data_IF_434393415169
#
_entry.id   IF_434393415169
#
_cell.length_a   1.000
_cell.length_b   1.000
_cell.length_c   1.000
_cell.angle_alpha   90.00
_cell.angle_beta   90.00
_cell.angle_gamma   90.00
#
_symmetry.space_group_name_H-M   'P 1'
#
loop_
_entity.id
_entity.type
_entity.pdbx_description
1 polymer ?
#
# COMPACT_ATOMS: atom_id res chain seq x y z
N UNK A 1 -9.64 -11.55 -13.78
CA UNK A 1 -10.49 -12.47 -13.26
C UNK A 1 -11.31 -12.28 -12.15
N UNK A 2 -10.45 -12.10 -10.97
CA UNK A 2 -10.66 -12.68 -9.66
C UNK A 2 -11.01 -11.04 -9.56
N UNK A 3 -10.85 -9.64 -9.90
CA UNK A 3 -11.49 -8.27 -9.80
C UNK A 3 -12.74 -8.60 -10.16
N UNK A 4 -13.01 -8.94 -11.34
CA UNK A 4 -14.41 -9.53 -11.94
C UNK A 4 -15.07 -10.64 -11.06
N UNK A 5 -14.92 -11.47 -10.96
CA UNK A 5 -15.24 -12.25 -9.75
C UNK A 5 -15.77 -11.97 -8.78
N UNK A 6 -14.66 -10.74 -7.73
CA UNK A 6 -14.74 -10.01 -6.61
C UNK A 6 -16.24 -8.98 -7.33
N UNK A 7 -16.28 -8.50 -8.00
CA UNK A 7 -17.55 -7.49 -8.21
C UNK A 7 -18.92 -7.87 -8.82
N UNK A 8 -18.40 -9.30 -9.08
CA UNK A 8 -20.00 -9.63 -9.49
C UNK A 8 -20.54 -10.55 -7.85
N UNK A 9 -19.60 -11.02 -7.21
CA UNK A 9 -20.09 -11.21 -5.71
C UNK A 9 -20.54 -10.21 -4.89
N UNK A 10 -19.92 -8.88 -4.94
CA UNK A 10 -20.38 -7.78 -4.27
C UNK A 10 -21.50 -6.97 -4.62
N UNK A 11 -21.91 -6.95 -6.03
CA UNK A 11 -23.24 -6.41 -6.89
C UNK A 11 -24.26 -7.20 -6.46
N UNK A 12 -23.95 -8.54 -6.06
CA UNK A 12 -25.08 -9.38 -5.71
C UNK A 12 -25.84 -8.77 -4.11
N UNK A 13 -25.22 -7.96 -3.29
CA UNK A 13 -25.34 -7.41 -2.04
C UNK A 13 -25.61 -8.52 -0.88
N UNK A 14 -25.33 -9.88 -0.76
CA UNK A 14 -25.09 -11.08 0.02
C UNK A 14 -25.52 -10.73 1.60
N UNK A 15 -26.53 -11.00 2.36
CA UNK A 15 -26.35 -11.36 3.57
C UNK A 15 -25.10 -11.35 4.51
N UNK A 16 -24.76 -12.86 3.90
CA UNK A 16 -23.43 -13.25 4.23
C UNK A 16 -22.21 -13.52 3.21
N UNK A 17 -21.01 -12.64 3.11
CA UNK A 17 -20.14 -12.66 2.55
C UNK A 17 -19.28 -13.52 3.21
N UNK A 18 -18.54 -14.45 1.98
CA UNK A 18 -17.09 -15.63 2.07
C UNK A 18 -16.14 -15.37 1.40
N UNK A 19 -15.16 -14.78 2.18
CA UNK A 19 -14.05 -14.85 1.24
C UNK A 19 -13.08 -15.02 1.69
N UNK A 20 -12.15 -15.87 0.72
CA UNK A 20 -11.03 -16.78 1.07
C UNK A 20 -9.79 -16.13 -0.10
N UNK A 21 -8.92 -15.65 0.79
CA UNK A 21 -7.40 -14.58 0.94
C UNK A 21 -8.27 -13.28 -0.57
N UNK A 22 -8.73 -12.27 -0.52
CA UNK A 22 -9.44 -11.74 -1.29
C UNK A 22 -8.89 -10.63 -1.36
N UNK A 23 -7.55 -10.34 -0.87
CA UNK A 23 -6.19 -9.11 -0.77
C UNK A 23 -5.50 -9.91 -1.84
N UNK A 24 -4.84 -11.02 -1.95
CA UNK A 24 -4.16 -11.42 -2.73
C UNK A 24 -4.51 -11.28 -4.59
N UNK A 25 -3.14 -10.80 -4.94
CA UNK A 25 -2.97 -10.39 -6.19
C UNK A 25 -4.12 -8.91 -6.67
N UNK A 26 -4.53 -8.68 -5.33
CA UNK A 26 -4.93 -6.50 -5.77
C UNK A 26 -3.98 -6.05 -5.39
N UNK A 27 -4.11 -5.16 -6.32
CA UNK A 27 -3.18 -3.64 -5.79
C UNK A 27 -3.70 -3.00 -4.82
N UNK A 28 -2.79 -2.26 -4.07
CA UNK A 28 -2.88 -1.30 -3.06
C UNK A 28 -4.47 -1.05 -2.92
N UNK A 29 -4.45 0.05 -3.96
CA UNK A 29 -5.73 1.01 -4.54
C UNK A 29 -6.85 0.37 -4.13
N UNK A 30 -7.00 -0.83 -4.93
CA UNK A 30 -8.13 -2.32 -5.01
C UNK A 30 -8.00 -2.65 -3.57
N UNK A 31 -7.31 -2.69 -2.83
CA UNK A 31 -7.07 -3.45 -1.30
C UNK A 31 -7.58 -2.25 -0.59
N UNK A 32 -7.14 -1.04 -0.04
CA UNK A 32 -8.17 -0.23 0.40
C UNK A 32 -9.65 0.39 -0.05
N UNK A 33 -10.06 0.39 -1.67
CA UNK A 33 -11.02 0.34 -1.44
C UNK A 33 -12.60 -0.79 -0.50
N UNK A 34 -11.22 -2.04 -0.94
CA UNK A 34 -12.25 -2.94 -0.61
C UNK A 34 -12.45 -2.91 1.06
N UNK A 35 -11.40 -2.32 1.54
CA UNK A 35 -11.38 -2.13 3.12
C UNK A 35 -12.47 -0.85 3.37
N UNK A 36 -12.92 0.20 2.79
CA UNK A 36 -13.78 0.85 2.87
C UNK A 36 -15.14 0.71 2.70
N UNK A 37 -14.97 -0.58 1.65
CA UNK A 37 -16.50 -0.88 1.23
C UNK A 37 -16.78 -1.74 2.03
N UNK A 38 -16.03 -2.41 2.84
CA UNK A 38 -16.55 -3.57 3.55
C UNK A 38 -16.85 -3.13 4.99
N UNK A 39 -16.21 -2.07 5.50
CA UNK A 39 -16.64 -1.25 6.76
C UNK A 39 -17.69 -0.37 6.46
N UNK A 40 -17.89 -0.01 5.27
CA UNK A 40 -19.35 0.87 5.25
C UNK A 40 -20.70 -0.12 5.00
N UNK A 41 -20.56 -1.06 4.81
CA UNK A 41 -21.49 -2.19 4.64
C UNK A 41 -22.03 -2.63 5.79
N UNK A 42 -23.15 -3.29 5.47
CA UNK A 42 -24.07 -3.72 6.97
C UNK A 42 -24.02 -5.29 6.69
N UNK A 43 -23.24 -6.06 6.47
CA UNK A 43 -22.96 -7.36 6.02
C UNK A 43 -22.51 -8.37 7.05
N UNK A 44 -22.68 -9.47 6.72
CA UNK A 44 -22.47 -10.57 8.15
C UNK A 44 -20.76 -10.99 7.33
N UNK A 45 -19.35 -10.42 7.24
CA UNK A 45 -18.33 -10.99 6.41
C UNK A 45 -18.12 -12.55 7.47
N UNK A 46 -17.78 -13.20 6.57
CA UNK A 46 -16.42 -14.60 7.60
C UNK A 46 -15.26 -14.63 6.01
N UNK A 47 -14.16 -14.05 6.59
CA UNK A 47 -12.90 -14.21 5.80
C UNK A 47 -12.03 -15.16 6.37
N UNK A 48 -10.97 -15.42 5.56
CA UNK A 48 -9.12 -16.50 5.69
C UNK A 48 -8.85 -15.25 4.90
N UNK A 49 -7.72 -14.76 5.80
CA UNK A 49 -6.49 -14.07 4.97
C UNK A 49 -5.43 -13.91 5.79
N UNK A 50 -4.19 -13.95 5.67
CA UNK A 50 -2.88 -13.33 6.20
C UNK A 50 -2.92 -12.44 6.45
N UNK A 51 -3.48 -11.52 5.31
CA UNK A 51 -3.34 -9.65 5.21
C UNK A 51 -3.59 -8.67 6.67
N UNK A 52 -2.43 -8.72 7.87
CA UNK A 52 -2.85 -8.24 9.11
C UNK A 52 -3.16 -7.10 8.90
N UNK A 53 -2.82 -6.43 8.20
CA UNK A 53 -3.13 -4.82 8.24
C UNK A 53 -5.06 -4.67 7.79
N UNK A 54 -5.53 -5.52 6.97
CA UNK A 54 -6.96 -5.66 6.53
C UNK A 54 -7.63 -6.57 7.80
N UNK A 55 -6.56 -7.54 8.40
CA UNK A 55 -7.68 -7.86 9.71
C UNK A 55 -7.87 -6.90 10.82
N UNK A 56 -6.71 -6.06 11.08
CA UNK A 56 -6.83 -5.07 12.06
C UNK A 56 -7.87 -3.91 11.63
N UNK A 57 -8.31 -3.57 10.54
CA UNK A 57 -9.64 -2.58 9.82
C UNK A 57 -10.81 -3.13 9.77
N UNK A 58 -10.99 -4.28 9.41
CA UNK A 58 -12.16 -4.95 8.81
C UNK A 58 -12.48 -5.64 9.43
N UNK A 59 -11.93 -6.46 10.75
CA UNK A 59 -12.78 -7.65 11.51
C UNK A 59 -12.68 -7.08 12.91
N UNK A 60 -14.22 -7.26 13.54
CA UNK A 60 -13.99 -7.22 14.57
C UNK A 60 -14.17 -8.28 15.64
N UNK A 61 -13.60 -9.68 15.25
CA UNK A 61 -13.35 -10.86 15.43
C UNK A 61 -12.82 -11.62 15.14
N UNK A 62 -11.52 -12.45 15.53
CA UNK A 62 -10.41 -13.55 15.22
C UNK A 62 -10.73 -14.77 15.24
N UNK A 63 -10.89 -15.69 15.22
CA UNK A 63 -11.13 -17.04 15.13
C UNK A 63 -9.87 -18.13 14.38
N UNK A 64 -8.97 -18.37 15.58
CA UNK A 64 -7.79 -19.15 15.34
C UNK A 64 -8.08 -20.33 15.33
N UNK A 65 -7.40 -21.65 13.91
CA UNK A 65 -7.13 -22.85 14.23
C UNK A 65 -6.16 -23.39 14.44
N UNK A 66 -5.67 -23.72 15.30
CA UNK A 66 -4.74 -24.54 16.29
C UNK A 66 -4.79 -25.51 17.10
N UNK A 67 -3.62 -26.71 16.58
CA UNK A 67 -3.54 -27.52 16.96
C UNK A 67 -5.00 -28.57 17.35
N UNK A 68 -5.72 -28.56 15.95
CA UNK A 68 -7.57 -29.03 16.20
C UNK A 68 -8.21 -28.49 17.29
N UNK A 69 -7.92 -27.15 17.88
CA UNK A 69 -8.75 -26.40 18.61
C UNK A 69 -8.65 -24.70 18.02
N UNK A 70 -10.37 -24.32 18.33
CA UNK A 70 -11.05 -23.40 17.72
C UNK A 70 -10.65 -22.14 19.04
N UNK A 71 -9.68 -20.94 18.73
CA UNK A 71 -9.76 -20.10 19.40
C UNK A 71 -10.58 -18.89 18.84
N UNK A 72 -11.20 -17.80 19.79
CA UNK A 72 -11.66 -17.01 19.40
C UNK A 72 -11.21 -15.61 20.08
N UNK A 73 -11.02 -14.56 19.62
CA UNK A 73 -10.75 -13.15 19.95
C UNK A 73 -11.66 -12.60 19.60
N UNK A 74 -12.28 -11.42 20.50
CA UNK A 74 -13.33 -10.42 20.36
C UNK A 74 -11.74 -8.96 20.22
N UNK A 75 -11.51 -8.76 18.97
CA UNK A 75 -10.86 -7.81 18.82
C UNK A 75 -10.52 -7.70 17.66
N UNK A 76 -9.56 -6.51 17.60
CA UNK A 76 -8.22 -6.55 16.03
C UNK A 76 -7.24 -7.44 16.51
N UNK A 77 -6.92 -7.47 14.88
CA UNK A 77 -5.26 -7.82 15.27
C UNK A 77 -4.53 -7.76 16.09
N UNK A 78 -4.29 -6.59 16.66
CA UNK A 78 -3.01 -6.47 17.69
C UNK A 78 -3.54 -7.06 18.83
N UNK A 79 -5.26 -6.60 19.23
CA UNK A 79 -5.29 -7.37 20.21
C UNK A 79 -5.52 -9.07 20.34
N UNK A 80 -5.51 -9.77 19.36
CA UNK A 80 -5.33 -11.37 19.28
C UNK A 80 -3.97 -11.55 19.21
N UNK A 81 -2.91 -10.95 19.07
CA UNK A 81 -0.95 -11.19 19.05
C UNK A 81 -1.08 -10.81 20.22
N UNK A 82 -1.49 -9.92 21.17
CA UNK A 82 -1.15 -10.18 22.48
C UNK A 82 -1.90 -11.18 23.52
N UNK A 83 -3.11 -11.85 23.30
CA UNK A 83 -3.93 -12.59 23.75
C UNK A 83 -3.47 -13.73 23.31
N UNK A 84 -2.85 -14.10 22.37
CA UNK A 84 -1.83 -14.94 21.91
C UNK A 84 -1.00 -15.00 22.62
N UNK A 85 0.12 -14.25 22.63
CA UNK A 85 1.42 -14.38 23.46
C UNK A 85 1.04 -14.83 24.81
N UNK A 86 0.14 -14.33 25.52
CA UNK A 86 -0.36 -14.35 27.03
C UNK A 86 -0.62 -16.16 26.75
N UNK A 87 -1.25 -16.80 25.86
CA UNK A 87 -1.95 -18.42 25.87
C UNK A 87 -0.78 -19.15 25.76
N UNK A 88 0.28 -18.37 24.62
CA UNK A 88 1.48 -19.16 24.73
C UNK A 88 2.31 -19.27 25.64
N UNK A 89 2.60 -18.08 26.64
CA UNK A 89 3.20 -17.83 27.37
C UNK A 89 2.73 -19.13 28.34
N UNK A 90 1.40 -18.77 28.73
CA UNK A 90 0.58 -19.48 29.70
C UNK A 90 1.23 -21.26 29.49
N UNK A 91 1.01 -21.65 28.82
CA UNK A 91 1.02 -23.18 28.39
C UNK A 91 2.55 -23.48 28.41
N UNK A 92 3.62 -22.54 28.03
CA UNK A 92 5.05 -23.19 27.80
C UNK A 92 5.15 -23.13 29.89
N UNK A 93 4.51 -22.28 30.21
CA UNK A 93 5.02 -22.75 32.13
C UNK A 93 4.37 -23.68 32.39
N UNK A 94 2.99 -24.31 31.86
CA UNK A 94 2.23 -25.05 32.25
C UNK A 94 2.94 -26.66 32.01
N UNK A 95 3.93 -26.17 30.59
CA UNK A 95 4.38 -27.93 30.23
C UNK A 95 6.17 -27.66 30.85
N UNK A 96 6.38 -26.49 31.36
CA UNK A 96 7.51 -26.71 32.44
C UNK A 96 7.26 -27.01 33.27
N UNK A 97 6.38 -26.83 34.29
CA UNK A 97 5.80 -26.97 35.74
C UNK A 97 5.73 -28.97 35.43
N UNK A 98 5.01 -29.55 34.02
CA UNK A 98 4.31 -30.64 34.25
C UNK A 98 5.54 -31.64 33.75
N UNK A 99 7.08 -31.29 32.94
CA UNK A 99 8.22 -31.48 32.94
C UNK A 99 8.93 -31.93 34.06
N UNK A 100 9.18 -30.58 35.34
CA UNK A 100 9.80 -31.09 36.19
C UNK A 100 9.30 -31.72 37.32
N UNK A 101 7.94 -32.01 37.48
CA UNK A 101 6.98 -32.74 37.72
C UNK A 101 7.44 -34.76 37.30
N UNK A 102 7.05 -34.44 35.85
CA UNK A 102 7.68 -35.61 35.38
C UNK A 102 8.97 -36.06 35.46
N UNK A 103 10.06 -35.39 35.66
CA UNK A 103 11.37 -36.05 35.60
C UNK A 103 11.12 -36.68 37.74
N UNK A 104 10.48 -36.12 38.52
CA UNK A 104 10.66 -36.11 39.89
C UNK A 104 9.82 -37.85 39.78
N UNK A 105 8.47 -37.88 39.08
CA UNK A 105 7.35 -38.96 39.41
C UNK A 105 8.22 -40.38 38.45
N UNK A 106 9.14 -39.63 37.25
CA UNK A 106 9.77 -40.92 36.96
C UNK A 106 10.76 -41.39 37.39
N UNK A 107 11.55 -40.81 38.37
CA UNK A 107 12.41 -41.42 39.69
C UNK A 107 11.67 -42.08 40.46
N UNK A 108 10.38 -42.19 40.55
CA UNK A 108 9.81 -42.88 41.21
C UNK A 108 9.24 -44.46 41.06
N UNK A 109 8.74 -43.87 39.28
CA UNK A 109 8.41 -45.26 38.59
C UNK A 109 9.69 -46.12 38.35
N UNK A 110 11.05 -45.64 38.54
CA UNK A 110 11.88 -46.30 38.14
C UNK A 110 12.13 -47.15 39.16
N UNK A 111 12.00 -46.80 40.39
CA UNK A 111 12.40 -47.19 41.68
C UNK A 111 10.96 -48.85 41.30
N UNK A 112 12.24 -50.06 42.23
CA UNK A 112 11.19 -50.94 42.56
C UNK A 112 10.53 -50.67 43.43
N UNK A 113 9.00 -51.46 43.85
CA UNK A 113 8.49 -51.89 45.14
C UNK A 113 8.63 -52.60 46.31
N UNK A 114 8.91 -51.69 47.34
CA UNK A 114 9.87 -52.61 48.26
C UNK A 114 8.90 -53.55 48.92
N UNK A 115 9.72 -55.13 49.12
CA UNK A 115 8.95 -56.20 49.66
C UNK A 115 7.77 -56.44 48.54
N UNK A 116 6.87 -57.35 49.15
CA UNK A 116 5.01 -58.01 48.54
C UNK A 116 4.49 -56.60 48.10
N UNK A 117 4.56 -55.08 48.21
CA UNK A 117 3.67 -54.27 47.90
C UNK A 117 3.68 -54.08 46.11
N UNK A 118 2.29 -53.12 45.77
CA UNK A 118 2.15 -52.94 44.38
C UNK A 118 2.22 -51.37 44.33
N UNK A 119 3.10 -50.83 42.79
CA UNK A 119 2.51 -49.43 43.07
C UNK A 119 1.46 -49.05 43.08
N UNK A 120 0.99 -47.76 43.74
CA UNK A 120 -0.49 -47.31 43.51
C UNK A 120 -0.90 -47.34 42.31
N UNK A 121 -1.72 -47.88 41.77
CA UNK A 121 -2.53 -47.73 40.20
C UNK A 121 -3.01 -46.47 39.92
N UNK A 122 -3.40 -45.69 41.12
CA UNK A 122 -3.82 -44.14 40.82
C UNK A 122 -2.52 -43.19 40.52
N UNK A 123 -1.67 -43.73 40.76
CA UNK A 123 -0.07 -42.69 40.49
C UNK A 123 0.25 -43.14 39.28
N UNK A 124 0.13 -44.75 38.99
CA UNK A 124 0.27 -44.99 37.72
C UNK A 124 -0.01 -44.19 36.37
N UNK A 125 -1.51 -44.05 36.58
CA UNK A 125 -2.13 -43.54 35.79
C UNK A 125 -2.03 -42.15 35.96
N UNK A 126 -2.08 -41.21 36.79
CA UNK A 126 -1.64 -39.80 36.63
C UNK A 126 -0.04 -39.55 36.36
N UNK A 127 0.25 -40.47 36.33
CA UNK A 127 2.20 -40.33 35.46
C UNK A 127 1.96 -40.41 34.05
N UNK A 128 0.87 -41.44 33.50
CA UNK A 128 0.61 -41.69 31.87
C UNK A 128 0.12 -39.87 31.69
N UNK A 129 -0.71 -39.29 32.04
CA UNK A 129 -1.50 -38.26 31.95
C UNK A 129 -0.70 -37.19 32.26
N UNK A 130 0.15 -37.23 32.93
CA UNK A 130 1.30 -36.29 33.42
C UNK A 130 2.73 -36.20 31.93
N UNK A 131 2.77 -37.47 31.60
CA UNK A 131 3.54 -37.50 30.56
C UNK A 131 3.46 -37.33 29.12
N UNK A 132 2.08 -37.99 28.80
CA UNK A 132 1.02 -36.57 28.02
C UNK A 132 1.45 -35.07 27.43
N UNK A 133 1.74 -34.93 28.84
CA UNK A 133 1.44 -33.46 28.82
C UNK A 133 2.74 -32.91 29.19
N UNK A 134 3.68 -33.60 29.14
CA UNK A 134 5.16 -33.26 29.68
C UNK A 134 5.85 -33.30 28.27
N UNK A 135 5.45 -34.62 27.41
CA UNK A 135 6.27 -34.79 25.94
C UNK A 135 5.54 -33.92 24.78
N UNK A 136 4.45 -32.43 25.36
CA UNK A 136 4.01 -32.09 24.58
C UNK A 136 5.11 -30.93 23.56
N UNK A 137 5.55 -30.96 22.83
CA UNK A 137 6.63 -30.23 22.51
C UNK A 137 5.92 -28.84 21.81
N UNK A 138 6.33 -27.64 22.54
CA UNK A 138 6.00 -26.27 22.36
C UNK A 138 7.14 -25.88 21.45
N UNK A 139 7.53 -25.93 20.05
CA UNK A 139 8.70 -25.85 19.81
C UNK A 139 8.66 -24.00 19.90
N UNK A 140 8.86 -23.24 20.59
CA UNK A 140 9.10 -22.05 21.01
C UNK A 140 10.71 -22.13 21.26
N UNK A 141 11.46 -22.33 20.39
CA UNK A 141 12.76 -21.95 20.51
C UNK A 141 12.77 -20.56 19.89
N UNK A 142 12.43 -20.02 19.81
CA UNK A 142 13.29 -18.52 19.53
C UNK A 142 14.64 -18.66 19.34
N UNK A 143 15.74 -19.45 18.60
CA UNK A 143 16.60 -19.22 17.97
C UNK A 143 16.89 -18.38 16.84
N UNK A 144 17.22 -17.02 17.83
CA UNK A 144 17.38 -15.46 16.62
C UNK A 144 18.65 -16.08 15.88
N UNK A 145 18.02 -16.26 14.51
CA UNK A 145 18.17 -16.53 12.68
C UNK A 145 19.61 -15.20 12.86
N UNK A 146 20.54 -15.66 13.69
CA UNK A 146 21.62 -13.88 13.05
C UNK A 146 22.61 -14.91 11.90
N UNK A 147 21.99 -15.09 11.16
CA UNK A 147 22.85 -15.07 9.87
C UNK A 147 23.82 -14.53 9.29
N UNK A 148 25.17 -15.03 9.22
CA UNK A 148 26.17 -14.29 8.98
C UNK A 148 26.06 -13.89 7.15
N UNK A 149 25.81 -12.47 7.19
CA UNK A 149 25.57 -12.28 5.48
C UNK A 149 27.18 -12.61 4.91
N UNK A 150 27.48 -13.25 3.96
CA UNK A 150 28.50 -13.08 3.03
C UNK A 150 29.00 -11.56 2.77
N UNK A 151 30.24 -11.76 2.37
CA UNK A 151 31.24 -10.36 2.45
C UNK A 151 30.43 -9.45 1.49
N UNK A 152 30.38 -8.35 1.50
CA UNK A 152 29.51 -7.67 0.80
C UNK A 152 30.66 -6.07 0.44
N UNK A 153 30.88 -5.87 -1.15
CA UNK A 153 31.69 -4.73 -1.08
C UNK A 153 31.00 -3.59 -0.62
N UNK A 154 32.02 -1.92 -1.73
CA UNK A 154 31.12 -0.86 -1.35
C UNK A 154 30.28 -0.68 -2.50
N UNK A 155 30.09 -1.32 -3.64
CA UNK A 155 30.03 -0.92 -4.94
C UNK A 155 28.66 -2.70 -4.91
N UNK A 156 27.19 -2.33 -4.85
CA UNK A 156 26.28 -3.24 -4.89
C UNK A 156 25.99 -2.99 -6.09
N UNK A 157 25.12 -1.77 -6.78
CA UNK A 157 24.83 -1.78 -7.81
C UNK A 157 24.60 -0.14 -8.35
N UNK A 158 24.86 0.20 -9.82
CA UNK A 158 24.67 1.77 -10.45
C UNK A 158 24.04 1.20 -11.18
N UNK A 159 22.83 1.91 -11.42
CA UNK A 159 21.88 2.03 -12.83
C UNK A 159 22.17 3.30 -13.45
N UNK A 160 22.26 3.73 -14.68
CA UNK A 160 22.63 4.91 -15.25
C UNK A 160 21.91 5.56 -16.13
N UNK A 161 20.93 6.32 -16.10
CA UNK A 161 20.28 6.27 -17.38
C UNK A 161 19.50 5.18 -17.75
N UNK A 162 19.10 4.56 -16.97
CA UNK A 162 18.38 3.09 -17.79
C UNK A 162 17.21 3.40 -18.44
N UNK A 163 16.76 2.92 -19.64
CA UNK A 163 15.54 3.06 -20.37
C UNK A 163 14.54 1.89 -20.69
N UNK A 164 13.85 1.61 -20.96
CA UNK A 164 13.21 0.24 -21.06
C UNK A 164 11.66 0.37 -21.36
N UNK A 165 11.56 0.06 -22.70
CA UNK A 165 9.89 0.17 -23.12
C UNK A 165 9.63 -1.07 -23.90
N UNK A 166 8.04 -1.36 -23.79
CA UNK A 166 7.69 -2.84 -24.18
C UNK A 166 6.19 -2.22 -25.18
N UNK A 167 6.63 -1.62 -26.54
CA UNK A 167 5.55 -0.82 -27.48
C UNK A 167 5.10 0.32 -26.80
N UNK A 168 4.31 0.63 -26.53
CA UNK A 168 3.79 2.28 -25.60
C UNK A 168 4.03 2.54 -23.96
N UNK A 169 4.27 1.11 -23.80
CA UNK A 169 4.34 1.38 -22.23
C UNK A 169 6.06 1.46 -21.73
N UNK A 170 6.23 2.48 -21.33
CA UNK A 170 7.53 2.74 -20.51
C UNK A 170 7.39 2.30 -18.90
N UNK A 171 8.34 1.47 -18.94
CA UNK A 171 8.84 1.08 -17.49
C UNK A 171 9.70 1.58 -17.02
N UNK A 172 10.75 2.25 -17.49
CA UNK A 172 12.12 3.40 -16.80
C UNK A 172 12.24 3.98 -18.34
N UNK A 173 12.31 5.63 -17.49
CA UNK A 173 12.57 6.51 -18.62
C UNK A 173 13.27 7.12 -17.46
N UNK A 174 14.71 7.40 -18.33
CA UNK A 174 16.34 8.20 -17.75
C UNK A 174 16.18 7.80 -15.83
N UNK A 175 16.11 6.56 -15.83
CA UNK A 175 15.93 5.85 -14.33
C UNK A 175 17.78 5.70 -13.94
N UNK A 176 18.12 7.07 -13.26
CA UNK A 176 19.31 6.31 -12.82
C UNK A 176 19.14 6.48 -10.98
N UNK A 177 20.07 5.29 -10.25
CA UNK A 177 19.65 4.91 -8.72
C UNK A 177 21.26 4.30 -8.41
N UNK A 178 21.60 4.71 -7.58
CA UNK A 178 22.98 4.12 -6.98
C UNK A 178 22.76 2.94 -4.95
N UNK A 179 22.81 1.84 -5.41
CA UNK A 179 22.24 1.12 -4.17
C UNK A 179 23.31 1.15 -3.12
N UNK A 180 23.02 1.95 -2.09
CA UNK A 180 23.80 2.07 -1.24
C UNK A 180 24.19 0.33 -0.16
N UNK A 181 25.00 0.33 0.44
CA UNK A 181 25.58 -0.52 1.31
C UNK A 181 24.55 -1.20 2.60
N UNK A 182 23.81 -2.15 2.62
CA UNK A 182 22.92 -2.53 3.77
C UNK A 182 21.77 -2.11 3.45
N UNK A 183 21.29 -1.11 2.78
CA UNK A 183 19.96 -1.19 2.46
C UNK A 183 19.00 -1.94 2.21
N UNK A 184 17.73 -1.45 2.64
CA UNK A 184 16.82 -2.11 3.15
C UNK A 184 15.67 -1.47 1.71
N UNK A 185 15.13 -1.86 0.39
CA UNK A 185 14.51 -0.96 -0.07
C UNK A 185 12.74 -2.00 -0.47
N UNK A 186 11.98 -1.18 -0.38
CA UNK A 186 10.94 -1.54 -0.69
C UNK A 186 10.52 -1.03 -2.40
N UNK A 187 9.59 -1.73 -3.24
CA UNK A 187 9.32 -1.25 -4.37
C UNK A 187 7.63 -1.59 -4.35
N UNK A 188 6.84 -0.76 -4.60
CA UNK A 188 5.55 -0.28 -4.60
C UNK A 188 4.85 0.25 -5.54
N UNK A 189 3.66 0.18 -6.34
CA UNK A 189 3.09 0.47 -7.36
C UNK A 189 2.02 -0.44 -7.71
N UNK A 190 1.45 0.08 -8.63
CA UNK A 190 0.42 -0.84 -9.53
C UNK A 190 0.52 -1.96 -10.04
N UNK A 191 -0.37 -3.17 -10.18
CA UNK A 191 -0.13 -4.03 -11.11
C UNK A 191 0.18 -3.27 -12.41
N UNK A 192 1.16 -3.99 -12.93
CA UNK A 192 1.56 -3.78 -14.70
C UNK A 192 2.40 -2.34 -14.37
N UNK A 193 2.80 -1.78 -13.57
CA UNK A 193 4.03 -0.52 -13.78
C UNK A 193 4.96 -1.25 -13.74
N UNK A 194 5.52 -2.29 -14.12
CA UNK A 194 6.97 -2.51 -14.49
C UNK A 194 7.71 -3.41 -12.96
N UNK A 195 7.34 -2.89 -11.94
CA UNK A 195 8.32 -4.30 -10.81
C UNK A 195 8.86 -5.05 -11.29
N UNK A 196 8.28 -6.35 -11.37
CA UNK A 196 8.52 -7.06 -12.13
C UNK A 196 9.90 -7.25 -13.29
N UNK A 197 9.46 -6.31 -14.06
CA UNK A 197 10.52 -5.94 -15.17
C UNK A 197 11.87 -5.51 -14.67
N UNK A 198 11.66 -4.64 -13.89
CA UNK A 198 12.99 -3.86 -13.56
C UNK A 198 13.87 -5.22 -12.14
N UNK A 199 13.07 -5.80 -11.59
CA UNK A 199 13.51 -6.88 -11.07
C UNK A 199 14.75 -7.55 -11.91
N UNK A 200 13.50 -8.03 -13.14
CA UNK A 200 14.40 -8.87 -13.91
C UNK A 200 15.77 -8.21 -14.92
N UNK A 201 15.54 -6.93 -14.86
CA UNK A 201 16.65 -6.53 -15.46
C UNK A 201 17.88 -6.22 -14.56
N UNK A 202 17.31 -6.19 -12.90
CA UNK A 202 18.55 -6.24 -12.33
C UNK A 202 18.98 -7.79 -11.83
N UNK A 203 18.38 -8.60 -12.59
CA UNK A 203 18.87 -10.12 -12.39
C UNK A 203 20.02 -10.68 -13.40
N UNK A 204 19.56 -9.52 -14.64
CA UNK A 204 20.03 -10.32 -15.81
C UNK A 204 19.58 -10.83 -16.79
N UNK A 205 18.41 -10.73 -16.38
CA UNK A 205 16.99 -12.00 -17.24
C UNK A 205 16.34 -11.24 -17.79
N UNK A 206 16.59 -9.98 -18.26
CA UNK A 206 16.04 -8.54 -19.29
C UNK A 206 16.65 -7.90 -19.60
N UNK A 207 16.99 -7.50 -20.57
CA UNK A 207 18.24 -6.32 -21.34
C UNK A 207 16.95 -5.11 -20.72
N UNK A 208 17.86 -3.93 -20.10
CA UNK A 208 17.30 -2.28 -20.72
C UNK A 208 17.54 -1.84 -22.08
N UNK A 209 16.91 -1.11 -22.33
CA UNK A 209 16.60 -0.80 -24.08
C UNK A 209 17.99 0.22 -24.17
N UNK A 210 18.09 1.01 -23.28
CA UNK A 210 19.87 1.79 -23.21
C UNK A 210 19.84 2.06 -21.93
N UNK A 211 21.32 2.54 -21.60
CA UNK A 211 21.98 3.12 -20.44
C UNK A 211 22.69 1.68 -19.75
N UNK A 212 23.30 2.25 -18.35
CA UNK A 212 24.10 0.99 -17.72
C UNK A 212 23.72 0.65 -16.72
N UNK A 213 23.96 -0.93 -16.34
CA UNK A 213 23.71 -1.16 -15.06
C UNK A 213 25.18 -1.91 -14.63
N UNK A 214 25.71 -1.28 -13.54
CA UNK A 214 26.99 -1.93 -12.48
C UNK A 214 26.99 -2.83 -11.52
N UNK A 215 27.36 -4.00 -11.49
CA UNK A 215 26.63 -4.74 -10.43
C UNK A 215 28.25 -5.19 -9.85
N UNK A 216 28.43 -4.73 -8.64
CA UNK A 216 29.61 -5.41 -7.79
C UNK A 216 30.12 -6.66 -8.12
N UNK A 217 30.90 -7.18 -8.48
CA UNK A 217 31.19 -8.20 -8.24
C UNK A 217 31.10 -9.06 -6.95
N UNK A 218 30.94 -8.50 -6.18
CA UNK A 218 31.09 -9.31 -4.80
C UNK A 218 29.75 -9.78 -4.71
N UNK A 219 28.85 -9.28 -5.45
CA UNK A 219 26.95 -8.97 -5.12
C UNK A 219 27.14 -10.78 -5.07
N UNK A 220 26.00 -11.44 -4.46
CA UNK A 220 25.59 -12.79 -4.80
C UNK A 220 24.18 -12.45 -4.41
N UNK A 221 23.11 -12.89 -5.83
CA UNK A 221 21.94 -12.31 -5.41
C UNK A 221 21.41 -13.62 -4.79
N UNK A 222 20.09 -13.56 -3.88
CA UNK A 222 19.89 -14.62 -3.71
C UNK A 222 17.42 -14.03 -4.07
N UNK A 223 17.77 -14.87 -5.24
CA UNK A 223 15.93 -14.03 -5.69
C UNK A 223 15.34 -15.17 -5.55
N UNK A 224 13.81 -14.89 -4.74
CA UNK A 224 12.56 -15.81 -4.57
C UNK A 224 11.46 -14.97 -5.64
N UNK A 225 11.19 -15.49 -7.02
CA UNK A 225 10.06 -15.07 -7.78
C UNK A 225 8.51 -15.61 -7.21
N UNK A 226 7.81 -14.78 -8.02
CA UNK A 226 6.33 -15.24 -8.01
C UNK A 226 6.17 -16.83 -8.81
N UNK A 227 7.00 -16.54 -9.71
CA UNK A 227 6.66 -17.91 -10.47
C UNK A 227 7.24 -19.44 -9.82
N UNK A 228 7.67 -19.14 -8.73
CA UNK A 228 8.30 -20.40 -7.96
C UNK A 228 9.68 -21.19 -8.42
N UNK A 229 10.15 -21.64 -7.74
CA UNK A 229 11.05 -23.06 -8.30
C UNK A 229 9.99 -24.58 -8.78
N UNK A 230 10.54 -25.15 -9.93
CA UNK A 230 10.58 -26.32 -10.23
C UNK A 230 11.40 -26.97 -9.27
N UNK A 231 10.90 -28.16 -8.37
CA UNK A 231 11.39 -28.76 -7.68
C UNK A 231 11.63 -30.92 -8.09
N UNK A 232 12.54 -31.52 -7.88
CA UNK A 232 11.88 -32.91 -8.15
C UNK A 232 11.06 -33.05 -6.98
N UNK A 233 9.81 -33.56 -7.38
CA UNK A 233 8.92 -34.23 -6.69
C UNK A 233 8.71 -35.46 -6.26
N UNK A 234 9.89 -36.43 -6.59
CA UNK A 234 10.43 -37.45 -5.68
C UNK A 234 12.11 -37.32 -4.81
N UNK A 235 11.80 -35.98 -4.23
CA UNK A 235 12.98 -35.66 -3.50
C UNK A 235 12.54 -35.27 -2.29
N UNK A 236 13.56 -35.63 -0.86
CA UNK A 236 12.64 -35.51 0.30
C UNK A 236 12.89 -34.16 0.69
N UNK A 237 11.95 -33.59 1.40
CA UNK A 237 12.17 -31.66 1.58
C UNK A 237 13.66 -31.47 2.10
N UNK A 238 14.45 -32.36 2.98
CA UNK A 238 15.58 -32.44 3.58
C UNK A 238 17.01 -32.31 2.46
N UNK A 239 16.68 -33.37 1.88
CA UNK A 239 17.86 -33.99 0.65
C UNK A 239 17.55 -32.41 -0.47
N UNK A 240 16.22 -31.96 -0.92
CA UNK A 240 16.62 -30.84 -1.23
C UNK A 240 17.25 -29.62 -1.27
N UNK A 241 17.27 -29.26 0.27
CA UNK A 241 18.00 -28.24 1.24
C UNK A 241 19.66 -28.68 1.17
N UNK A 242 19.63 -30.20 1.40
CA UNK A 242 21.13 -30.60 1.57
C UNK A 242 21.75 -30.74 -0.07
N UNK A 243 21.56 -30.84 -0.78
CA UNK A 243 21.91 -30.34 -1.81
C UNK A 243 22.67 -29.14 -2.31
N UNK A 244 22.03 -28.28 -1.51
CA UNK A 244 22.30 -26.72 -1.44
C UNK A 244 23.39 -26.37 -0.55
N UNK A 245 23.48 -26.63 0.40
CA UNK A 245 24.47 -26.42 2.00
C UNK A 245 23.64 -27.85 2.45
N UNK A 246 25.06 -28.25 3.44
CA UNK A 246 24.65 -28.99 4.93
C UNK A 246 24.39 -28.04 6.32
N UNK A 247 25.23 -26.97 5.83
CA UNK A 247 25.64 -25.93 7.31
C UNK A 247 25.89 -24.79 6.47
N UNK A 248 24.92 -24.24 8.05
CA UNK A 248 24.83 -22.65 7.58
C UNK A 248 25.68 -21.85 8.60
N UNK A 249 26.54 -21.03 8.46
CA UNK A 249 27.61 -20.16 9.46
C UNK A 249 26.89 -18.91 10.18
N UNK A 250 26.26 -19.26 10.98
CA UNK A 250 25.31 -17.82 11.57
C UNK A 250 26.95 -16.69 11.94
N UNK A 251 26.21 -16.00 12.05
CA UNK A 251 27.04 -14.40 12.49
C UNK A 251 27.46 -14.69 14.09
N UNK A 252 27.15 -15.20 14.95
CA UNK A 252 27.99 -15.13 16.58
C UNK A 252 29.21 -16.69 16.09
N UNK A 253 29.43 -17.06 14.65
CA UNK A 253 30.39 -18.44 14.81
C UNK A 253 29.85 -19.99 14.33
N UNK A 254 28.58 -19.44 15.32
CA UNK A 254 27.83 -21.31 15.40
C UNK A 254 27.25 -21.34 14.14
N UNK A 255 27.01 -23.04 13.72
CA UNK A 255 26.81 -23.47 12.86
C UNK A 255 25.21 -24.16 12.87
N UNK A 256 24.56 -24.17 11.91
CA UNK A 256 23.09 -24.54 11.91
C UNK A 256 23.20 -25.40 10.35
N UNK A 257 22.36 -26.90 11.20
CA UNK A 257 22.38 -27.60 10.13
C UNK A 257 21.06 -27.57 9.26
N UNK A 258 21.27 -28.35 8.08
CA UNK A 258 19.88 -28.07 7.21
C UNK A 258 18.53 -28.34 7.91
N UNK A 259 18.71 -29.57 8.61
CA UNK A 259 17.92 -30.24 9.74
C UNK A 259 17.44 -29.33 10.77
N UNK A 260 18.13 -28.20 11.15
CA UNK A 260 17.35 -27.07 12.28
C UNK A 260 17.12 -26.12 11.71
N UNK A 261 17.45 -25.49 10.27
CA UNK A 261 17.41 -24.70 9.90
C UNK A 261 15.98 -24.68 9.02
N UNK A 262 15.45 -26.33 8.75
CA UNK A 262 13.82 -25.95 8.22
C UNK A 262 13.35 -26.11 9.20
N UNK A 263 13.71 -26.85 10.42
CA UNK A 263 12.62 -26.61 11.50
C UNK A 263 12.44 -24.69 11.88
N UNK A 264 13.36 -23.94 11.97
CA UNK A 264 12.98 -22.46 12.03
C UNK A 264 11.88 -22.07 11.04
N UNK A 265 12.02 -23.08 9.66
CA UNK A 265 10.50 -22.53 8.66
C UNK A 265 9.42 -23.85 9.12
N UNK A 266 9.20 -23.67 9.58
CA UNK A 266 8.15 -24.59 10.35
C UNK A 266 8.44 -26.32 9.96
N UNK A 267 9.19 -26.64 9.18
CA UNK A 267 9.74 -27.85 8.96
C UNK A 267 9.80 -29.06 9.97
N UNK A 268 8.42 -29.66 10.97
CA UNK A 268 9.29 -30.63 11.88
C UNK A 268 9.96 -31.94 11.23
N UNK A 269 10.82 -32.69 11.85
CA UNK A 269 11.61 -33.70 11.58
C UNK A 269 10.90 -34.86 10.74
N UNK A 270 9.92 -34.92 11.01
CA UNK A 270 8.44 -35.76 10.53
C UNK A 270 8.68 -35.10 9.07
N UNK A 271 7.83 -33.90 9.08
CA UNK A 271 7.62 -33.62 7.20
C UNK A 271 8.96 -33.64 6.58
N UNK A 272 10.33 -33.11 7.37
CA UNK A 272 11.75 -32.91 6.51
C UNK A 272 12.04 -34.65 5.78
N UNK A 273 11.56 -35.36 6.12
CA UNK A 273 11.89 -36.94 5.72
C UNK A 273 10.62 -36.98 4.81
N UNK A 274 9.22 -36.13 4.52
CA UNK A 274 8.53 -36.64 3.40
C UNK A 274 8.69 -35.88 1.79
N UNK A 275 8.02 -36.49 0.96
CA UNK A 275 8.55 -36.07 -0.44
C UNK A 275 7.97 -35.17 -0.72
N UNK A 276 8.82 -34.17 -1.68
CA UNK A 276 7.91 -33.19 -1.80
C UNK A 276 6.50 -32.78 -2.71
N UNK A 277 6.41 -33.83 -3.12
CA UNK A 277 4.89 -34.38 -4.13
C UNK A 277 3.78 -34.06 -2.91
N UNK A 278 4.25 -34.70 -1.83
CA UNK A 278 3.01 -34.45 -0.53
C UNK A 278 3.15 -33.19 0.18
N UNK A 279 3.51 -32.34 -0.30
CA UNK A 279 3.76 -30.80 0.28
C UNK A 279 2.67 -29.86 0.13
N UNK A 280 1.69 -29.14 0.36
CA UNK A 280 1.00 -27.97 0.12
C UNK A 280 1.53 -27.48 -0.60
N UNK A 281 0.60 -26.16 -0.87
CA UNK A 281 1.07 -25.01 -1.92
C UNK A 281 1.79 -24.17 -0.85
N UNK A 282 1.70 -23.70 -0.35
CA UNK A 282 2.10 -22.98 1.06
C UNK A 282 3.57 -23.56 1.70
N UNK A 283 3.53 -25.10 1.90
CA UNK A 283 4.68 -25.80 2.22
C UNK A 283 6.02 -25.67 1.18
N UNK A 284 5.05 -25.47 -0.18
CA UNK A 284 6.27 -25.64 -1.26
C UNK A 284 6.88 -24.37 -1.85
N UNK A 285 6.18 -23.48 -1.35
CA UNK A 285 6.50 -21.66 -1.16
C UNK A 285 7.37 -21.56 -0.26
N UNK A 286 7.13 -22.16 1.07
CA UNK A 286 8.28 -21.69 2.21
C UNK A 286 9.75 -22.68 1.94
N UNK A 287 9.15 -24.04 1.58
CA UNK A 287 11.20 -24.86 1.03
C UNK A 287 11.34 -23.90 -0.22
N UNK A 288 10.72 -23.83 -0.82
CA UNK A 288 11.58 -22.65 -2.08
C UNK A 288 12.20 -21.23 -0.86
N UNK A 289 11.66 -20.76 -0.19
CA UNK A 289 12.05 -19.59 0.81
C UNK A 289 13.52 -20.25 1.28
N UNK A 290 13.19 -21.22 1.76
CA UNK A 290 14.40 -22.30 2.51
C UNK A 290 15.82 -22.19 1.77
N UNK A 291 15.36 -22.78 0.35
CA UNK A 291 16.41 -22.99 -0.81
C UNK A 291 17.30 -21.63 -1.30
N UNK A 292 16.34 -20.33 -1.15
CA UNK A 292 17.00 -19.30 -1.28
C UNK A 292 17.75 -18.85 -0.28
N UNK A 293 17.59 -18.77 0.87
CA UNK A 293 18.15 -18.36 1.97
C UNK A 293 19.09 -19.20 2.32
N UNK A 294 19.54 -20.21 1.80
CA UNK A 294 20.08 -21.30 2.56
C UNK A 294 21.67 -21.40 1.48
N UNK A 295 21.54 -20.82 0.09
CA UNK A 295 22.40 -20.32 -0.38
C UNK A 295 23.45 -19.45 0.13
N UNK A 296 23.30 -18.77 1.11
CA UNK A 296 23.58 -17.39 1.81
C UNK A 296 23.85 -16.56 0.83
N UNK A 297 23.27 -15.65 0.23
CA UNK A 297 23.17 -14.50 -0.78
C UNK A 297 23.56 -13.32 0.02
N UNK A 298 24.33 -12.67 -0.03
CA UNK A 298 24.04 -11.21 0.77
C UNK A 298 23.48 -9.86 -0.03
N UNK A 299 22.53 -10.44 -1.57
CA UNK A 299 21.75 -9.47 -1.54
C UNK A 299 20.73 -10.31 -2.13
N UNK A 300 19.33 -9.75 -1.11
CA UNK A 300 18.25 -10.39 -1.44
C UNK A 300 17.39 -9.73 -2.20
N UNK A 301 16.13 -10.30 -3.30
CA UNK A 301 15.34 -9.92 -3.79
C UNK A 301 14.37 -10.73 -3.64
N UNK A 302 12.90 -10.33 -3.37
CA UNK A 302 11.74 -10.75 -2.54
C UNK A 302 10.40 -10.06 -3.68
N UNK A 303 10.21 -11.24 -4.56
CA UNK A 303 8.59 -10.79 -5.23
C UNK A 303 7.62 -11.23 -4.92
N UNK A 304 6.89 -10.70 -3.97
CA UNK A 304 5.77 -10.85 -3.44
C UNK A 304 5.85 -11.93 -2.73
N UNK A 305 6.99 -12.32 -1.83
CA UNK A 305 7.33 -13.28 -0.61
C UNK A 305 5.92 -13.10 -0.03
N UNK A 306 4.96 -12.43 0.48
CA UNK A 306 3.67 -12.66 1.18
C UNK A 306 2.58 -13.23 0.37
N UNK A 307 2.36 -13.39 -0.75
CA UNK A 307 1.50 -14.37 -1.20
C UNK A 307 1.45 -15.81 -0.98
N UNK A 308 0.96 -16.24 -0.51
CA UNK A 308 0.74 -17.53 -0.13
C UNK A 308 1.78 -18.14 0.94
N UNK A 309 2.12 -17.19 1.74
CA UNK A 309 2.86 -17.85 3.28
C UNK A 309 1.83 -17.14 4.11
N UNK A 310 2.23 -18.36 5.24
CA UNK A 310 1.11 -17.77 6.53
C UNK A 310 1.82 -16.90 7.62
N UNK A 311 1.27 -16.68 8.34
CA UNK A 311 1.27 -15.45 9.34
C UNK A 311 2.83 -15.51 9.82
N UNK A 312 2.65 -16.99 10.42
CA UNK A 312 4.09 -17.79 11.52
C UNK A 312 5.29 -17.68 10.38
N UNK A 313 5.01 -17.99 8.80
CA UNK A 313 6.43 -17.93 8.07
C UNK A 313 6.59 -16.74 7.88
N UNK A 314 6.01 -15.78 7.30
CA UNK A 314 6.02 -14.50 7.49
C UNK A 314 6.81 -13.36 8.86
N UNK A 315 6.12 -14.21 10.08
CA UNK A 315 7.36 -13.70 11.34
C UNK A 315 8.44 -13.96 11.24
N UNK A 316 8.30 -15.45 10.93
CA UNK A 316 10.30 -16.22 10.87
C UNK A 316 11.38 -14.97 9.73
N UNK A 317 10.50 -14.70 8.82
CA UNK A 317 10.97 -14.25 7.51
C UNK A 317 11.26 -12.72 8.12
N UNK A 318 10.18 -12.20 8.98
CA UNK A 318 10.46 -10.57 9.34
C UNK A 318 11.69 -10.85 9.95
N UNK A 319 11.59 -11.59 11.41
CA UNK A 319 12.80 -11.70 11.80
C UNK A 319 14.31 -12.11 11.18
N UNK A 320 14.22 -12.71 10.15
CA UNK A 320 15.34 -13.34 9.57
C UNK A 320 15.67 -11.66 8.65
N UNK A 321 15.11 -10.82 7.54
CA UNK A 321 15.21 -10.00 6.94
C UNK A 321 15.78 -8.49 7.92
N UNK A 322 14.88 -8.26 9.35
CA UNK A 322 15.91 -6.99 10.28
C UNK A 322 16.63 -7.84 11.26
N UNK A 323 17.55 -8.90 11.04
CA UNK A 323 18.83 -9.33 11.26
C UNK A 323 19.50 -9.28 9.91
N UNK A 324 19.53 -9.92 8.95
CA UNK A 324 19.87 -10.11 7.64
C UNK A 324 20.68 -8.44 7.56
N UNK A 325 22.11 -8.72 7.35
CA UNK A 325 23.26 -8.12 7.57
C UNK A 325 24.00 -8.23 5.38
N UNK A 326 22.60 -7.87 4.85
CA UNK A 326 23.10 -7.81 3.93
C UNK A 326 21.90 -6.48 2.58
N UNK A 327 22.00 -6.56 1.91
CA UNK A 327 20.93 -5.79 1.12
C UNK A 327 19.52 -6.27 0.35
N UNK A 328 18.85 -5.61 0.96
CA UNK A 328 17.12 -6.36 0.54
C UNK A 328 16.36 -5.28 -0.43
N UNK A 329 15.81 -6.22 -1.19
CA UNK A 329 14.76 -5.26 -2.41
C UNK A 329 13.45 -6.17 -2.28
N UNK A 330 12.73 -5.52 -1.83
CA UNK A 330 10.60 -6.08 -1.44
C UNK A 330 10.19 -5.36 -2.65
N UNK A 331 9.39 -6.39 -3.20
CA UNK A 331 8.28 -6.19 -3.85
C UNK A 331 7.37 -6.76 -3.59
N UNK A 332 6.33 -6.13 -2.44
CA UNK A 332 5.02 -6.47 -1.58
C UNK A 332 3.88 -5.60 -1.59
N UNK A 333 2.68 -6.11 -1.71
CA UNK A 333 1.45 -5.34 -1.45
C UNK A 333 1.23 -5.52 0.13
N UNK A 334 1.92 -6.41 1.11
CA UNK A 334 1.47 -6.50 2.35
C UNK A 334 2.44 -5.08 3.01
N UNK A 335 1.47 -4.27 3.71
CA UNK A 335 2.06 -2.97 4.16
C UNK A 335 2.24 -3.56 5.60
N UNK A 336 2.18 -4.12 6.17
CA UNK A 336 2.98 -4.14 7.61
C UNK A 336 4.31 -5.14 7.52
N UNK A 337 4.27 -6.02 6.39
CA UNK A 337 5.90 -6.01 6.01
C UNK A 337 6.44 -5.31 6.01
N UNK A 338 6.49 -4.32 4.76
CA UNK A 338 7.00 -3.66 4.58
C UNK A 338 7.42 -2.56 5.40
N UNK A 339 6.49 -2.32 6.36
CA UNK A 339 7.05 -1.25 7.51
C UNK A 339 7.72 -1.46 8.44
N UNK A 340 7.91 -2.71 8.48
CA UNK A 340 9.10 -3.43 9.49
C UNK A 340 10.19 -4.08 8.94
N UNK A 341 9.95 -4.24 7.61
CA UNK A 341 11.66 -4.90 6.63
C UNK A 341 12.32 -3.82 6.24
N UNK A 342 11.63 -2.63 5.38
CA UNK A 342 11.96 -1.84 4.41
C UNK A 342 12.43 -0.04 5.14
N UNK A 343 13.62 0.40 4.72
CA UNK A 343 13.77 1.45 5.24
C UNK A 343 13.04 2.53 4.26
N UNK A 344 13.51 2.32 2.62
CA UNK A 344 12.78 3.45 1.90
C UNK A 344 12.26 2.75 1.11
N UNK A 345 11.43 3.44 0.41
CA UNK A 345 10.72 3.15 -1.15
C UNK A 345 11.06 3.37 -2.48
N UNK A 346 11.24 3.03 -3.21
CA UNK A 346 11.05 2.99 -5.11
C UNK A 346 9.37 3.13 -5.08
N UNK A 347 8.36 4.14 -6.07
CA UNK A 347 7.43 4.12 -5.91
C UNK A 347 6.88 3.88 -7.74
N UNK A 348 6.70 3.11 -8.17
CA UNK A 348 6.29 3.31 -9.70
C UNK A 348 4.47 3.23 -9.92
N UNK A 349 5.22 4.85 -10.17
CA UNK A 349 3.81 5.48 -10.66
C UNK A 349 3.51 5.05 -11.80
N UNK A 350 3.64 4.48 -13.13
CA UNK A 350 3.77 4.01 -14.11
C UNK A 350 4.06 4.98 -15.08
N UNK A 351 4.11 4.34 -16.75
CA UNK A 351 4.72 5.21 -17.66
C UNK A 351 6.18 5.70 -17.18
N UNK A 352 6.84 5.13 -16.51
CA UNK A 352 8.29 5.14 -16.55
C UNK A 352 8.51 6.33 -15.28
N UNK A 353 7.12 6.66 -14.59
CA UNK A 353 7.73 7.93 -12.86
C UNK A 353 7.50 6.71 -12.08
N UNK A 354 9.17 7.05 -11.75
CA UNK A 354 9.59 6.39 -10.60
C UNK A 354 9.91 7.02 -9.84
N UNK A 355 9.83 7.53 -8.10
CA UNK A 355 10.18 8.12 -7.41
C UNK A 355 10.42 7.42 -6.48
N UNK A 356 11.87 8.22 -5.50
CA UNK A 356 12.50 7.75 -4.72
C UNK A 356 11.81 8.34 -3.45
N UNK A 357 11.59 7.67 -2.13
CA UNK A 357 11.05 8.03 -1.18
C UNK A 357 11.33 7.71 0.08
N UNK A 358 12.19 8.43 1.28
CA UNK A 358 12.63 8.00 2.20
C UNK A 358 11.88 7.91 3.34
N UNK A 359 11.75 6.90 3.77
CA UNK A 359 10.59 6.32 4.72
C UNK A 359 10.21 4.82 4.48
N UNK A 360 8.75 4.61 5.50
CA UNK A 360 8.65 3.83 5.32
C UNK A 360 7.21 3.21 4.96
N UNK A 361 6.74 2.30 4.85
CA UNK A 361 5.06 2.58 3.42
C UNK A 361 4.25 3.61 4.40
N UNK A 362 4.23 3.14 5.57
CA UNK A 362 3.12 4.39 6.48
C UNK A 362 3.39 5.55 6.16
N UNK A 363 4.70 5.96 6.13
CA UNK A 363 5.21 7.42 6.06
C UNK A 363 4.72 7.69 4.54
N UNK A 364 4.78 6.87 3.66
CA UNK A 364 4.42 7.20 2.22
C UNK A 364 3.30 7.56 2.18
N UNK A 365 2.35 6.98 2.95
CA UNK A 365 1.18 6.95 2.40
C UNK A 365 0.24 8.49 2.98
N UNK A 366 0.45 8.75 3.94
CA UNK A 366 0.65 9.71 5.53
C UNK A 366 1.17 10.90 4.18
N UNK A 367 2.07 10.97 3.30
CA UNK A 367 2.40 11.85 2.78
C UNK A 367 1.44 11.97 1.58
N UNK A 368 0.86 10.90 0.85
CA UNK A 368 0.00 10.76 -0.79
C UNK A 368 -1.14 11.40 0.25
N UNK A 369 -1.78 11.23 1.25
CA UNK A 369 -3.01 11.43 1.38
C UNK A 369 -3.15 12.61 1.75
N UNK A 370 -2.36 13.63 2.72
CA UNK A 370 -1.68 15.02 2.35
C UNK A 370 -1.72 15.91 1.19
N UNK A 371 -1.20 15.13 0.26
CA UNK A 371 -0.70 15.44 -0.92
C UNK A 371 -2.24 15.60 -1.80
N UNK A 372 -2.68 14.66 -2.23
CA UNK A 372 -4.45 14.41 -2.42
C UNK A 372 -5.68 15.28 -2.03
N UNK A 373 -5.39 15.70 -0.34
CA UNK A 373 -6.05 16.20 0.25
C UNK A 373 -5.85 18.06 -0.28
N UNK A 374 -4.65 18.45 -0.82
CA UNK A 374 -4.23 20.07 -0.82
C UNK A 374 -4.54 19.83 -2.40
N UNK A 375 -4.21 18.90 -3.43
CA UNK A 375 -4.45 19.00 -4.84
C UNK A 375 -5.89 19.33 -4.93
N UNK A 376 -7.02 17.94 -4.26
CA UNK A 376 -8.38 18.79 -4.16
C UNK A 376 -8.93 20.20 -3.80
N UNK A 377 -7.67 20.65 -2.61
CA UNK A 377 -7.96 21.79 -2.14
C UNK A 377 -7.52 23.24 -3.20
N UNK A 378 -6.88 22.88 -4.53
CA UNK A 378 -5.97 23.53 -5.20
C UNK A 378 -7.41 23.65 -6.49
N UNK A 379 -7.98 22.76 -6.72
CA UNK A 379 -8.87 22.43 -7.42
C UNK A 379 -10.30 22.95 -7.40
N UNK A 380 -10.43 23.11 -6.17
CA UNK A 380 -11.64 23.69 -5.41
C UNK A 380 -11.70 24.72 -5.09
N UNK A 381 -10.24 25.77 -5.62
CA UNK A 381 -10.26 27.19 -5.27
C UNK A 381 -9.74 27.67 -6.96
N UNK A 382 -9.46 27.00 -7.65
CA UNK A 382 -8.96 27.13 -9.36
C UNK A 382 -10.64 27.12 -9.85
N UNK A 383 -11.24 26.19 -9.14
CA UNK A 383 -13.13 25.85 -9.62
C UNK A 383 -13.97 27.23 -9.31
N UNK A 384 -13.42 27.85 -7.80
CA UNK A 384 -14.09 28.92 -7.38
C UNK A 384 -13.46 30.16 -8.04
N UNK A 385 -12.29 30.47 -8.56
CA UNK A 385 -11.94 31.24 -8.99
C UNK A 385 -12.51 31.45 -10.95
N UNK A 386 -12.85 30.10 -11.27
CA UNK A 386 -13.32 30.32 -12.55
C UNK A 386 -14.57 30.98 -12.91
N UNK A 387 -15.02 30.09 -11.73
CA UNK A 387 -16.95 30.30 -11.57
C UNK A 387 -16.96 31.73 -11.04
N UNK A 388 -15.86 32.86 -10.25
CA UNK A 388 -16.51 34.08 -10.33
C UNK A 388 -15.86 34.76 -11.64
N UNK A 389 -14.53 34.41 -12.54
CA UNK A 389 -14.31 35.02 -13.45
C UNK A 389 -15.63 34.79 -14.76
N UNK A 390 -16.32 33.39 -14.53
CA UNK A 390 -17.45 33.04 -15.36
C UNK A 390 -18.76 34.22 -14.86
N UNK A 391 -18.86 34.38 -13.66
CA UNK A 391 -19.77 35.44 -12.88
C UNK A 391 -19.70 36.83 -13.19
N UNK A 392 -17.86 37.42 -13.13
CA UNK A 392 -17.86 38.66 -13.73
C UNK A 392 -18.15 38.87 -15.36
N UNK A 393 -17.83 38.43 -15.95
CA UNK A 393 -17.91 38.39 -17.28
C UNK A 393 -19.85 38.51 -17.73
N UNK A 394 -20.55 37.47 -17.00
CA UNK A 394 -21.60 37.42 -17.18
C UNK A 394 -22.32 38.85 -16.26
N UNK A 395 -22.05 39.58 -15.65
CA UNK A 395 -22.47 41.06 -14.82
C UNK A 395 -22.04 41.53 -16.09
N UNK A 396 -20.89 42.20 -16.96
CA UNK A 396 -20.13 42.72 -17.67
C UNK A 396 -20.70 42.52 -19.03
N UNK A 397 -21.65 41.94 -19.51
CA UNK A 397 -22.38 41.24 -20.08
C UNK A 397 -24.13 41.65 -20.08
N UNK A 398 -24.45 41.94 -18.79
CA UNK A 398 -25.88 42.64 -18.40
C UNK A 398 -25.80 44.13 -18.48
N UNK A 399 -24.07 44.76 -18.53
CA UNK A 399 -24.25 46.00 -18.77
C UNK A 399 -24.23 47.03 -20.36
N UNK A 400 -24.33 45.90 -21.33
CA UNK A 400 -24.24 46.22 -22.81
C UNK A 400 -25.81 46.53 -23.03
N UNK A 401 -25.76 48.55 -23.27
CA UNK A 401 -27.21 48.67 -23.42
C UNK A 401 -27.71 48.08 -25.00
N UNK A 402 -29.21 47.37 -24.37
CA UNK A 402 -29.91 47.06 -25.31
C UNK A 402 -30.15 47.72 -26.94
N UNK A 403 -30.38 46.96 -27.95
CA UNK A 403 -30.18 47.76 -29.02
C UNK A 403 -31.63 48.77 -29.02
N UNK A 404 -32.59 48.43 -28.41
CA UNK A 404 -33.84 49.53 -28.70
C UNK A 404 -33.29 51.24 -27.37
N UNK A 405 -32.37 50.67 -26.50
CA UNK A 405 -31.89 51.97 -25.68
C UNK A 405 -30.51 52.36 -26.38
N UNK A 406 -30.06 52.00 -26.85
CA UNK A 406 -29.18 52.17 -28.12
C UNK A 406 -29.68 53.46 -29.07
N UNK A 407 -31.03 53.14 -29.35
CA UNK A 407 -31.36 53.90 -30.79
C UNK A 407 -32.44 54.73 -30.13
N UNK A 408 -32.92 54.33 -28.85
CA UNK A 408 -33.47 55.66 -27.92
C UNK A 408 -32.36 56.45 -27.55
N UNK A 409 -30.94 56.25 -27.09
CA UNK A 409 -30.31 57.21 -27.21
C UNK A 409 -29.95 58.19 -28.18
N UNK A 410 -29.12 57.48 -29.51
CA UNK A 410 -28.95 58.23 -30.29
C UNK A 410 -30.10 59.28 -31.06
N UNK A 411 -31.41 58.24 -31.33
CA UNK A 411 -32.62 59.44 -31.55
C UNK A 411 -32.47 61.11 -30.68
N UNK A 412 -32.73 60.38 -29.38
CA UNK A 412 -32.41 61.82 -27.96
C UNK A 412 -31.05 62.79 -27.77
N UNK A 413 -29.97 62.51 -28.44
CA UNK A 413 -28.73 62.79 -29.15
C UNK A 413 -29.63 64.02 -29.96
N UNK A 414 -30.18 63.41 -30.95
CA UNK A 414 -30.30 63.91 -32.26
C UNK A 414 -31.26 65.12 -32.02
N UNK A 415 -32.04 64.76 -30.97
CA UNK A 415 -33.20 65.91 -30.52
C UNK A 415 -32.60 66.86 -29.47
N UNK A 416 -31.72 66.92 -28.74
CA UNK A 416 -31.19 67.68 -28.04
C UNK A 416 -30.34 68.31 -29.15
N UNK A 417 -29.22 68.01 -30.00
CA UNK A 417 -28.96 68.88 -30.71
C UNK A 417 -29.58 70.08 -31.35
N UNK A 418 -30.90 69.04 -31.98
CA UNK A 418 -31.94 69.93 -32.98
C UNK A 418 -32.47 71.53 -32.15
N UNK A 419 -32.84 70.85 -30.83
CA UNK A 419 -33.16 71.98 -30.15
C UNK A 419 -31.95 72.97 -29.57
N UNK A 420 -30.96 72.63 -29.15
CA UNK A 420 -29.94 73.82 -28.64
C UNK A 420 -29.71 74.41 -29.98
N UNK A 421 -30.09 73.94 -31.48
CA UNK A 421 -29.54 74.61 -32.03
C UNK A 421 -30.51 75.76 -32.58
N UNK A 422 -31.90 75.26 -32.55
CA UNK A 422 -32.62 76.18 -32.39
C UNK A 422 -32.86 77.30 -31.22
N UNK A 423 -32.46 76.97 -30.17
CA UNK A 423 -32.02 77.84 -29.08
C UNK A 423 -30.99 78.87 -29.16
N UNK A 424 -29.89 78.36 -29.78
CA UNK A 424 -28.84 79.53 -30.53
C UNK A 424 -29.30 80.41 -31.45
N UNK A 425 -30.14 79.80 -32.84
CA UNK A 425 -30.57 80.36 -33.43
C UNK A 425 -31.33 81.70 -33.08
N UNK A 426 -32.21 81.39 -31.71
CA UNK A 426 -33.11 82.27 -31.56
C UNK A 426 -31.97 83.34 -30.89
N UNK A 427 -31.39 82.93 -29.92
CA UNK A 427 -30.73 83.73 -29.19
C UNK A 427 -29.37 84.81 -29.65
N UNK A 428 -29.40 84.32 -30.95
CA UNK A 428 -28.17 85.39 -31.89
C UNK A 428 -29.57 86.28 -32.81
N UNK A 429 -30.31 85.60 -32.98
CA UNK A 429 -31.54 86.36 -33.29
C UNK A 429 -31.72 87.69 -32.26
N UNK A 430 -32.22 87.57 -31.00
CA UNK A 430 -32.49 88.43 -30.18
C UNK A 430 -31.28 89.24 -29.74
N UNK A 431 -29.99 88.53 -29.50
CA UNK A 431 -28.77 89.80 -29.94
C UNK A 431 -28.54 90.30 -31.27
N UNK A 432 -29.28 90.28 -32.36
CA UNK A 432 -28.59 90.93 -33.45
C UNK A 432 -29.64 92.61 -33.43
N UNK A 433 -30.29 92.78 -32.40
CA UNK A 433 -31.24 94.00 -32.63
C UNK A 433 -32.27 94.51 -33.92
N UNK A 434 -32.43 93.46 -34.75
CA UNK A 434 -32.86 93.75 -36.12
C UNK A 434 -34.40 93.03 -35.78
N UNK A 435 -35.56 92.97 -34.85
CA UNK A 435 -36.82 92.23 -34.86
C UNK A 435 -37.61 93.10 -34.61
N UNK A 436 -38.64 92.52 -34.80
CA UNK A 436 -39.74 93.84 -34.31
C UNK A 436 -40.15 93.42 -33.56
N UNK A 437 -41.41 94.03 -32.95
CA UNK A 437 -41.83 93.85 -31.56
C UNK A 437 -42.39 92.46 -31.22
N UNK A 438 -43.45 92.27 -32.08
CA UNK A 438 -44.05 91.63 -32.16
C UNK A 438 -43.13 89.70 -32.35
N UNK A 439 -42.27 89.52 -33.45
CA UNK A 439 -40.91 88.68 -32.84
C UNK A 439 -40.54 88.61 -32.09
N UNK A 440 -40.18 89.74 -31.19
CA UNK A 440 -39.48 89.75 -29.79
C UNK A 440 -39.94 89.03 -29.00
N UNK A 441 -41.38 89.17 -29.03
CA UNK A 441 -42.16 88.96 -27.59
C UNK A 441 -42.64 87.54 -28.42
N UNK A 442 -42.46 86.63 -29.52
CA UNK A 442 -42.61 85.17 -29.61
C UNK A 442 -41.10 84.24 -28.96
N UNK A 443 -40.71 85.03 -29.97
CA UNK A 443 -39.31 84.25 -29.71
C UNK A 443 -38.73 84.30 -28.32
N UNK A 444 -38.97 85.59 -27.24
CA UNK A 444 -38.60 85.62 -25.78
C UNK A 444 -39.76 84.89 -25.68
N UNK A 445 -40.97 84.30 -25.74
CA UNK A 445 -41.40 83.27 -24.69
C UNK A 445 -41.43 81.91 -25.09
N UNK A 446 -40.51 81.57 -26.30
CA UNK A 446 -39.94 80.20 -26.79
C UNK A 446 -38.79 79.75 -26.02
N UNK A 447 -38.05 80.72 -25.85
CA UNK A 447 -36.83 80.43 -25.37
C UNK A 447 -36.80 79.52 -24.38
N UNK A 448 -37.80 79.39 -23.03
CA UNK A 448 -37.77 79.20 -21.97
C UNK A 448 -38.40 77.87 -22.34
N UNK A 449 -39.68 77.72 -23.18
CA UNK A 449 -40.06 76.62 -23.33
C UNK A 449 -38.96 75.72 -23.68
N UNK A 450 -38.05 75.78 -24.78
CA UNK A 450 -36.99 75.26 -25.48
C UNK A 450 -35.71 75.01 -24.22
N UNK A 451 -35.25 75.47 -23.10
CA UNK A 451 -34.75 75.42 -22.29
C UNK A 451 -35.20 74.10 -21.12
N UNK A 452 -36.61 74.35 -20.65
CA UNK A 452 -37.18 73.01 -19.86
C UNK A 452 -37.31 71.90 -21.17
N UNK A 453 -37.71 71.82 -22.90
CA UNK A 453 -37.73 70.79 -23.22
C UNK A 453 -36.22 70.40 -23.56
N UNK A 454 -35.09 71.10 -23.56
CA UNK A 454 -33.93 70.64 -23.39
C UNK A 454 -33.67 69.55 -21.86
N UNK A 455 -34.04 70.43 -20.98
CA UNK A 455 -33.66 69.89 -19.59
C UNK A 455 -34.24 68.18 -19.40
N UNK A 456 -35.78 68.54 -19.86
CA UNK A 456 -36.21 67.36 -19.50
C UNK A 456 -35.78 65.89 -20.93
N UNK A 457 -35.66 66.33 -21.67
CA UNK A 457 -34.83 65.26 -22.65
C UNK A 457 -33.24 64.83 -22.08
N UNK A 458 -32.81 65.74 -21.60
CA UNK A 458 -31.36 65.79 -21.15
C UNK A 458 -31.31 64.70 -20.02
N UNK A 459 -32.42 64.59 -18.73
CA UNK A 459 -32.83 63.75 -18.12
C UNK A 459 -32.73 62.80 -18.29
N UNK A 460 -33.24 62.72 -19.51
CA UNK A 460 -34.06 61.43 -20.11
C UNK A 460 -32.98 60.36 -20.92
N UNK A 461 -32.10 61.14 -21.60
CA UNK A 461 -30.75 60.78 -21.91
C UNK A 461 -30.07 60.16 -21.21
#
# INVERSE_FOLDING_TARGET
LRRVALANTLITEPDLLILDEPTNHLDLDMTEWLEDYLRRTNLTLLMVTHDRYFLDRVCSEIIELDNRRIYQYKGNYSYYLEKREERIEAKTVEIERANNLYRTELEWMRRMPQARGHKARYREDAFYELEKVAKQRFNNDNVKLDVKASYIGSKIFEADHLYKSFGDLKILDDFSYIFARYEKMGIVGNNGTGKSTFIKILMGQELADSGTLDIGETVRFGYYSQEGLQFDEQMKVIDVVQDIAEVIELGNGKRLTASQFLQHFLFMPETQHSYVYKLSGGERRRLYLCTVLMRNPNFLVLDEPTNDLDIVTLNVLEEYLQNFKGCVIVVSHDRYFMDKVVDHLLVFNGQGDIRDFPGNYTQYRDWKDVKAAQEKEREKEAAKTQEEKTAKVRLNEKRRMSFKEKREFEQLEQEIAALEAEKQSIEEALCSGALSVEELTEKSKRLPELTDLIDEKTMRW
#
